data_IF_308947799132
#
_entry.id   IF_308947799132
#
_cell.length_a   1.000
_cell.length_b   1.000
_cell.length_c   1.000
_cell.angle_alpha   90.00
_cell.angle_beta   90.00
_cell.angle_gamma   90.00
#
_symmetry.space_group_name_H-M   'P 1'
#
loop_
_entity.id
_entity.type
_entity.pdbx_description
1 polymer ?
#
# COMPACT_ATOMS: atom_id res chain seq x y z
N UNK A 1 -11.26 37.83 -13.37
CA UNK A 1 -10.25 37.39 -12.32
C UNK A 1 -10.07 35.91 -12.02
N UNK A 2 -9.19 35.27 -12.78
CA UNK A 2 -9.23 33.62 -12.56
C UNK A 2 -8.89 33.36 -11.22
N UNK A 3 -9.74 32.92 -10.41
CA UNK A 3 -9.33 32.58 -8.99
C UNK A 3 -8.61 31.03 -8.75
N UNK A 4 -6.94 31.31 -8.83
CA UNK A 4 -6.32 30.26 -8.28
C UNK A 4 -6.78 29.26 -7.57
N UNK A 5 -7.45 27.89 -7.96
CA UNK A 5 -7.71 27.36 -7.21
C UNK A 5 -7.04 26.67 -6.02
N UNK A 6 -7.14 26.49 -4.95
CA UNK A 6 -6.35 25.39 -4.35
C UNK A 6 -5.97 24.25 -4.54
N UNK A 7 -5.60 23.64 -4.64
CA UNK A 7 -4.81 22.63 -4.55
C UNK A 7 -4.19 21.94 -3.41
N UNK A 8 -4.42 20.52 -2.59
CA UNK A 8 -4.02 20.38 -1.63
C UNK A 8 -3.15 18.66 -1.93
N UNK A 9 -2.71 18.23 -1.36
CA UNK A 9 -1.81 17.18 -2.13
C UNK A 9 -2.33 15.68 -1.34
N UNK A 10 -2.52 14.95 -1.84
CA UNK A 10 -3.69 13.73 -1.74
C UNK A 10 -2.43 12.85 -0.94
N UNK A 11 -3.15 11.88 -0.53
CA UNK A 11 -2.81 11.01 0.42
C UNK A 11 -1.76 10.11 -0.46
N UNK A 12 -0.44 9.55 -0.27
CA UNK A 12 0.63 8.76 -0.58
C UNK A 12 0.43 7.42 -0.82
N UNK A 13 0.73 7.04 -2.15
CA UNK A 13 0.48 5.63 -2.39
C UNK A 13 1.69 5.24 -2.31
N UNK A 14 1.68 3.86 -1.05
CA UNK A 14 2.31 2.72 -0.67
C UNK A 14 2.20 1.48 -1.27
N UNK A 15 3.14 0.55 -1.62
CA UNK A 15 3.20 -0.45 -2.02
C UNK A 15 3.30 -1.72 -0.97
N UNK A 16 2.93 -2.14 -0.38
CA UNK A 16 3.06 -3.59 0.66
C UNK A 16 3.23 -5.23 -0.34
N UNK A 17 4.45 -5.75 -0.04
CA UNK A 17 4.40 -6.83 -1.00
C UNK A 17 5.12 -8.07 -0.02
N UNK A 18 4.86 -9.10 -0.37
CA UNK A 18 5.77 -10.19 -0.31
C UNK A 18 6.27 -10.78 -1.25
N UNK A 19 7.74 -11.27 -1.24
CA UNK A 19 8.15 -12.03 -2.52
C UNK A 19 9.11 -13.03 -2.34
N UNK A 20 9.19 -14.18 -3.16
CA UNK A 20 10.38 -14.70 -2.63
C UNK A 20 11.83 -14.62 -3.58
N UNK A 21 12.38 -15.04 -2.19
CA UNK A 21 14.16 -15.05 -3.11
C UNK A 21 14.36 -16.06 -3.37
N UNK A 22 15.27 -16.54 -4.84
CA UNK A 22 15.65 -15.16 -5.47
C UNK A 22 14.45 -14.62 -6.36
N UNK A 23 13.87 -16.01 -6.40
CA UNK A 23 12.61 -15.23 -8.07
C UNK A 23 11.82 -14.67 -8.13
N UNK A 24 11.57 -13.88 -6.94
CA UNK A 24 11.15 -12.61 -6.85
C UNK A 24 9.35 -13.38 -6.80
N UNK A 25 8.89 -14.28 -7.01
CA UNK A 25 7.19 -14.66 -6.60
C UNK A 25 6.72 -14.43 -5.74
N UNK A 26 5.40 -13.89 -6.41
CA UNK A 26 4.36 -13.05 -5.42
C UNK A 26 3.14 -14.30 -5.36
N UNK A 27 3.27 -15.56 -6.23
CA UNK A 27 1.96 -16.17 -6.32
C UNK A 27 2.25 -17.10 -6.86
N UNK A 28 1.64 -18.19 -6.95
CA UNK A 28 1.09 -19.79 -7.45
C UNK A 28 -0.17 -20.02 -7.35
N UNK A 29 -0.58 -20.06 -8.08
CA UNK A 29 -2.02 -20.62 -8.50
C UNK A 29 -3.43 -19.85 -7.87
N UNK A 30 -2.76 -18.16 -7.88
CA UNK A 30 -3.27 -17.29 -6.80
C UNK A 30 -3.34 -17.35 -5.41
N UNK A 31 -2.38 -18.36 -5.27
CA UNK A 31 -2.17 -18.29 -3.56
C UNK A 31 -0.51 -18.07 -3.31
N UNK A 32 -0.25 -17.53 -2.32
CA UNK A 32 0.94 -16.96 -1.36
C UNK A 32 1.32 -19.20 -1.05
N UNK A 33 2.67 -19.10 -1.44
CA UNK A 33 3.45 -20.14 -1.38
C UNK A 33 4.07 -20.65 -0.38
N UNK A 34 3.81 -19.59 0.76
CA UNK A 34 4.06 -19.58 1.81
C UNK A 34 3.00 -19.19 2.88
N UNK A 35 3.10 -19.97 4.07
CA UNK A 35 2.38 -19.28 5.56
C UNK A 35 3.16 -18.62 6.60
N UNK A 36 3.36 -17.22 6.81
CA UNK A 36 4.43 -16.25 7.55
C UNK A 36 3.25 -15.42 8.22
N UNK A 37 2.77 -16.03 9.35
CA UNK A 37 2.25 -15.59 10.27
C UNK A 37 2.19 -13.92 10.78
N UNK A 38 3.40 -13.94 10.90
CA UNK A 38 3.99 -12.80 11.83
C UNK A 38 4.09 -11.84 10.45
N UNK A 39 4.32 -12.02 9.44
CA UNK A 39 3.87 -10.96 7.85
C UNK A 39 2.61 -10.70 7.68
N UNK A 40 2.04 -11.39 8.20
CA UNK A 40 0.37 -11.00 7.77
C UNK A 40 -0.52 -10.20 9.21
N UNK A 41 -0.04 -10.55 10.02
CA UNK A 41 0.28 -9.54 11.75
C UNK A 41 0.29 -8.54 11.09
N UNK A 42 1.89 -8.09 10.39
CA UNK A 42 2.10 -6.91 10.54
C UNK A 42 1.96 -6.21 9.14
N UNK A 43 1.21 -6.71 8.45
CA UNK A 43 0.54 -6.39 7.33
C UNK A 43 -0.67 -5.69 7.45
N UNK A 44 -1.37 -7.25 8.31
CA UNK A 44 -2.63 -6.17 9.31
C UNK A 44 -3.10 -4.83 9.81
N UNK A 45 -1.76 -5.05 11.05
CA UNK A 45 -1.46 -3.84 11.83
C UNK A 45 -1.29 -2.39 10.83
N UNK A 46 0.01 -2.27 9.84
CA UNK A 46 0.22 -1.64 8.77
C UNK A 46 -1.09 -0.83 7.68
N UNK A 47 -1.93 -1.54 7.46
CA UNK A 47 -2.69 -1.27 6.43
C UNK A 47 -4.20 -1.20 7.32
N UNK A 48 -4.45 -1.41 8.63
CA UNK A 48 -5.61 -1.40 9.08
C UNK A 48 -6.00 -0.02 9.13
N UNK A 49 -7.15 0.32 8.83
CA UNK A 49 -7.73 1.65 9.06
C UNK A 49 -7.72 2.81 8.05
N UNK A 50 -6.94 1.88 6.70
CA UNK A 50 -6.65 2.55 5.66
C UNK A 50 -7.52 2.32 4.18
N UNK A 51 -7.46 2.79 3.25
CA UNK A 51 -7.86 2.53 2.03
C UNK A 51 -6.59 1.15 1.49
N UNK A 52 -7.07 0.45 0.76
CA UNK A 52 -6.29 -0.55 0.23
C UNK A 52 -6.71 -0.94 -1.59
N UNK A 53 -6.07 -0.97 -2.04
CA UNK A 53 -6.26 -1.39 -3.85
C UNK A 53 -5.28 -2.96 -3.95
N UNK A 54 -6.41 -3.25 -4.46
CA UNK A 54 -5.97 -4.71 -5.18
C UNK A 54 -6.64 -4.85 -6.19
N UNK A 55 -5.85 -6.55 -7.08
CA UNK A 55 -6.90 -6.53 -8.22
C UNK A 55 -8.05 -7.90 -7.94
N UNK A 56 -8.59 -8.20 -9.00
CA UNK A 56 -9.88 -8.77 -8.78
C UNK A 56 -9.54 -10.55 -8.32
N UNK A 57 -8.12 -10.95 -9.18
CA UNK A 57 -8.10 -12.40 -8.82
C UNK A 57 -7.47 -11.95 -7.27
N UNK A 58 -6.49 -11.13 -6.76
CA UNK A 58 -6.53 -11.25 -5.24
C UNK A 58 -7.52 -11.10 -4.61
N UNK A 59 -8.76 -10.23 -4.49
CA UNK A 59 -9.32 -10.35 -3.96
C UNK A 59 -10.25 -11.88 -3.90
N UNK A 60 -10.26 -12.55 -5.12
CA UNK A 60 -11.03 -13.77 -5.24
C UNK A 60 -9.98 -14.72 -4.17
N UNK A 61 -8.78 -14.83 -4.02
CA UNK A 61 -7.87 -15.61 -3.58
C UNK A 61 -7.50 -15.38 -1.69
N UNK A 62 -8.63 -14.10 -1.52
CA UNK A 62 -9.20 -14.10 -0.31
C UNK A 62 -10.32 -14.45 0.41
N UNK A 63 -10.87 -15.45 -0.95
CA UNK A 63 -12.27 -15.36 -0.73
C UNK A 63 -13.33 -14.91 -0.51
N UNK A 64 -13.24 -13.38 -1.94
CA UNK A 64 -14.27 -12.69 -2.23
C UNK A 64 -14.77 -11.86 -0.82
N UNK A 65 -13.46 -11.76 0.21
CA UNK A 65 -14.11 -11.42 1.44
C UNK A 65 -13.01 -9.78 1.94
N UNK A 66 -14.05 -8.83 2.30
CA UNK A 66 -13.53 -7.69 2.56
C UNK A 66 -12.39 -7.87 3.41
N UNK A 67 -11.48 -7.26 3.52
CA UNK A 67 -10.01 -7.13 5.04
C UNK A 67 -11.03 -6.49 5.74
N UNK A 68 -11.23 -6.71 7.14
CA UNK A 68 -11.87 -5.99 8.05
C UNK A 68 -11.24 -4.67 8.39
N UNK A 69 -11.83 -3.56 8.91
CA UNK A 69 -11.32 -2.44 9.63
C UNK A 69 -10.75 -1.91 7.88
N UNK A 70 -10.79 -1.94 6.82
CA UNK A 70 -10.28 -1.68 5.83
C UNK A 70 -11.18 -1.24 4.90
N UNK A 71 -11.26 0.10 4.11
CA UNK A 71 -12.05 0.02 2.40
C UNK A 71 -11.15 -0.56 1.60
N UNK A 72 -11.80 -1.75 1.00
CA UNK A 72 -11.77 -2.68 -0.12
C UNK A 72 -11.79 -1.68 -0.92
N UNK A 73 -11.04 -1.28 -1.98
CA UNK A 73 -10.98 -0.99 -3.79
C UNK A 73 -10.51 -2.21 -4.53
N UNK A 74 -11.41 -2.78 -5.23
CA UNK A 74 -10.64 -4.01 -6.02
C UNK A 74 -11.30 -3.31 -7.84
N UNK A 75 -10.01 -2.98 -7.99
CA UNK A 75 -9.34 -2.97 -9.48
C UNK A 75 -10.11 -3.63 -10.35
N UNK A 76 -11.21 -3.97 -11.37
CA UNK A 76 -11.45 -4.42 -12.20
C UNK A 76 -11.95 -4.01 -13.73
N UNK A 77 -12.18 -4.55 -14.63
CA UNK A 77 -13.03 -4.68 -15.84
C UNK A 77 -14.46 -4.98 -15.68
N UNK A 78 -14.23 -5.96 -14.97
CA UNK A 78 -15.70 -6.46 -14.73
C UNK A 78 -16.34 -6.27 -13.69
N UNK A 79 -17.41 -5.80 -13.39
CA UNK A 79 -18.00 -5.16 -12.32
C UNK A 79 -18.27 -6.66 -11.03
N UNK A 80 -17.63 -6.29 -9.85
CA UNK A 80 -18.23 -6.64 -8.54
C UNK A 80 -18.62 -6.63 -8.05
N UNK A 81 -20.21 -7.27 -8.30
CA UNK A 81 -21.30 -7.26 -6.93
C UNK A 81 -21.20 -7.35 -5.99
N UNK A 82 -21.03 -6.87 -4.96
CA UNK A 82 -21.00 -6.52 -3.57
C UNK A 82 -22.21 -6.03 -2.13
N UNK A 83 -22.58 -6.51 -1.63
CA UNK A 83 -23.63 -5.79 -0.75
C UNK A 83 -22.86 -4.69 0.59
N UNK A 84 -21.19 -5.31 0.46
CA UNK A 84 -20.48 -4.79 1.57
C UNK A 84 -20.15 -3.35 1.82
N UNK A 85 -20.42 -2.32 2.88
CA UNK A 85 -19.97 -0.93 2.60
C UNK A 85 -18.77 -0.89 2.46
N UNK A 86 -18.04 -2.01 2.77
CA UNK A 86 -16.18 -1.83 2.60
C UNK A 86 -15.83 -2.07 1.14
N UNK A 87 -16.87 -2.64 0.85
CA UNK A 87 -15.72 -2.85 -1.23
C UNK A 87 -16.70 -1.80 -1.66
N UNK A 88 -15.28 -1.16 -2.68
CA UNK A 88 -15.38 -0.59 -3.27
C UNK A 88 -15.18 -0.93 -5.07
N UNK A 89 -15.89 -1.12 -5.97
CA UNK A 89 -15.41 -1.87 -7.31
C UNK A 89 -14.96 -0.65 -8.29
N UNK A 90 -13.69 -0.64 -8.64
CA UNK A 90 -13.58 1.09 -9.79
C UNK A 90 -13.01 0.05 -10.81
N UNK A 91 -13.55 0.79 -12.19
CA UNK A 91 -13.43 0.32 -13.12
C UNK A 91 -11.71 0.73 -13.79
N UNK A 92 -11.30 1.65 -13.45
CA UNK A 92 -9.92 1.70 -13.94
C UNK A 92 -9.41 2.60 -12.78
N UNK A 93 -7.90 3.06 -13.32
CA UNK A 93 -7.14 3.41 -12.39
C UNK A 93 -7.58 4.43 -11.65
N UNK A 94 -8.05 5.69 -12.12
CA UNK A 94 -8.45 7.08 -11.80
C UNK A 94 -9.74 7.20 -11.05
N UNK A 95 -10.43 6.05 -10.81
CA UNK A 95 -11.80 5.50 -10.16
C UNK A 95 -10.91 5.11 -9.08
N UNK A 96 -9.99 4.52 -8.99
CA UNK A 96 -9.33 3.85 -7.54
C UNK A 96 -8.52 4.76 -7.04
N UNK A 97 -7.83 5.15 -7.69
CA UNK A 97 -7.34 6.53 -6.85
C UNK A 97 -8.43 7.29 -5.96
N UNK A 98 -9.10 7.73 -7.06
CA UNK A 98 -10.60 8.63 -6.28
C UNK A 98 -10.72 8.14 -5.07
N UNK A 99 -11.16 6.70 -5.01
CA UNK A 99 -12.21 6.20 -3.96
C UNK A 99 -10.93 6.05 -2.50
N UNK A 100 -9.49 5.81 -3.14
CA UNK A 100 -8.28 5.96 -2.08
C UNK A 100 -8.02 7.84 -1.59
N UNK A 101 -8.28 7.87 -2.32
CA UNK A 101 -8.40 9.68 -1.71
C UNK A 101 -9.52 9.43 -0.91
N UNK A 102 -10.61 9.23 -1.06
CA UNK A 102 -12.23 10.47 -0.80
C UNK A 102 -12.22 9.28 0.81
N UNK A 103 -11.69 7.76 0.39
CA UNK A 103 -11.97 7.25 1.83
C UNK A 103 -10.72 7.30 3.16
N UNK A 104 -9.30 7.96 1.97
CA UNK A 104 -8.21 8.30 3.34
C UNK A 104 -8.46 9.54 3.73
N UNK A 105 -9.12 10.67 2.87
CA UNK A 105 -9.20 12.01 3.54
C UNK A 105 -10.60 11.58 4.66
N UNK A 106 -11.29 10.89 4.81
CA UNK A 106 -13.05 10.95 5.64
C UNK A 106 -11.84 10.25 6.83
N UNK A 107 -11.08 9.00 6.77
CA UNK A 107 -10.33 8.61 7.89
C UNK A 107 -9.46 9.15 8.50
N UNK A 108 -8.79 10.55 8.04
CA UNK A 108 -8.20 11.59 8.27
C UNK A 108 -6.06 10.67 7.87
N UNK A 109 -6.48 9.87 7.06
CA UNK A 109 -5.54 9.20 6.72
C UNK A 109 -4.22 9.48 5.35
N UNK A 110 -3.27 9.58 5.67
CA UNK A 110 -2.29 10.55 4.93
C UNK A 110 -1.51 9.70 3.91
N UNK A 111 -2.07 8.74 3.63
CA UNK A 111 -1.38 7.23 2.86
C UNK A 111 -2.62 6.52 2.90
N UNK A 112 -2.59 5.58 1.42
CA UNK A 112 -3.34 4.32 1.15
C UNK A 112 -2.23 3.23 0.68
N UNK A 113 -2.92 1.61 0.66
CA UNK A 113 -2.31 0.73 0.16
C UNK A 113 -2.52 -0.17 -1.04
N UNK A 114 -1.33 -0.15 -1.80
CA UNK A 114 -1.54 -1.28 -3.04
C UNK A 114 -1.05 -2.75 -2.43
N UNK A 115 -1.64 -3.30 -2.43
CA UNK A 115 -1.64 -4.56 -1.75
C UNK A 115 -1.66 -5.91 -3.04
N UNK A 116 -1.42 -6.01 -3.68
CA UNK A 116 -1.42 -6.91 -4.52
C UNK A 116 -1.95 -7.06 -5.67
N UNK A 117 -1.80 -8.01 -6.54
CA UNK A 117 -1.68 -8.67 -8.19
C UNK A 117 -0.76 -7.94 -9.23
N UNK A 118 0.25 -8.64 -9.53
CA UNK A 118 1.43 -8.38 -10.43
C UNK A 118 1.27 -7.01 -11.46
N UNK A 119 0.12 -7.48 -11.94
CA UNK A 119 -0.29 -6.04 -12.92
C UNK A 119 -1.20 -4.82 -11.79
N UNK A 120 -1.07 -4.95 -10.88
CA UNK A 120 -1.92 -4.27 -10.14
C UNK A 120 -0.28 -3.41 -9.82
N UNK A 121 0.27 -3.80 -9.51
CA UNK A 121 1.71 -3.50 -8.75
C UNK A 121 2.48 -2.57 -9.71
N UNK A 122 2.35 -3.19 -11.40
CA UNK A 122 3.08 -2.58 -12.55
C UNK A 122 2.09 -1.43 -12.87
N UNK A 123 0.76 -1.35 -12.56
CA UNK A 123 -0.27 -0.13 -13.21
C UNK A 123 -0.23 1.22 -11.77
N UNK A 124 0.03 0.53 -10.61
CA UNK A 124 0.33 1.93 -9.52
C UNK A 124 1.88 2.22 -9.50
N UNK A 125 2.84 1.82 -10.12
CA UNK A 125 3.63 2.11 -9.51
C UNK A 125 5.31 3.32 -10.07
N UNK A 126 4.33 3.93 -11.15
CA UNK A 126 5.05 5.39 -11.03
C UNK A 126 3.69 6.23 -9.41
N UNK A 127 2.90 5.75 -9.24
CA UNK A 127 2.40 6.47 -7.96
C UNK A 127 2.79 5.94 -6.41
N UNK A 128 3.57 5.08 -6.38
CA UNK A 128 4.39 4.53 -5.41
C UNK A 128 5.19 5.45 -4.83
N UNK A 129 5.23 6.26 -3.61
CA UNK A 129 6.71 6.68 -3.13
C UNK A 129 7.39 6.10 -2.25
N UNK A 130 6.58 4.85 -1.88
CA UNK A 130 6.96 3.73 -0.72
C UNK A 130 6.74 2.51 -0.68
N UNK A 131 7.68 1.43 -0.52
CA UNK A 131 7.46 0.06 -0.47
C UNK A 131 8.04 -1.02 0.83
N UNK A 132 6.66 -1.38 1.17
CA UNK A 132 7.28 -2.44 2.59
C UNK A 132 7.52 -3.67 1.67
N UNK A 133 8.77 -3.90 1.04
CA UNK A 133 9.22 -5.56 1.43
C UNK A 133 9.39 -6.34 1.79
N UNK A 134 8.54 -7.42 2.09
CA UNK A 134 9.09 -8.98 2.51
C UNK A 134 9.78 -9.65 1.41
N UNK A 135 10.93 -9.85 1.99
CA UNK A 135 12.08 -11.00 1.21
C UNK A 135 11.96 -11.94 1.56
N UNK A 136 11.63 -12.88 1.24
CA UNK A 136 10.87 -14.60 1.55
C UNK A 136 11.85 -15.66 1.31
N UNK A 137 12.95 -15.61 2.11
CA UNK A 137 13.72 -16.58 2.10
C UNK A 137 13.29 -18.24 1.80
N UNK A 138 13.09 -18.46 1.21
CA UNK A 138 12.37 -19.75 0.71
C UNK A 138 13.08 -20.48 -0.48
N UNK A 139 13.96 -20.19 -0.82
CA UNK A 139 14.73 -20.73 -1.70
C UNK A 139 14.09 -20.66 -3.46
N UNK A 140 14.62 -21.40 -4.59
CA UNK A 140 13.94 -21.13 -5.90
C UNK A 140 12.48 -21.73 -6.05
N UNK A 141 11.57 -21.02 -6.38
CA UNK A 141 9.82 -21.34 -6.27
C UNK A 141 9.26 -21.00 -8.15
N UNK A 142 8.90 -22.15 -8.45
CA UNK A 142 8.23 -21.68 -10.01
C UNK A 142 6.49 -21.31 -9.43
N UNK A 143 6.20 -19.75 -9.98
CA UNK A 143 5.22 -19.17 -9.47
C UNK A 143 4.88 -18.35 -10.85
N UNK A 144 3.96 -17.93 -10.91
CA UNK A 144 2.81 -17.33 -12.10
C UNK A 144 2.51 -15.96 -11.86
N UNK A 145 3.32 -15.41 -10.70
CA UNK A 145 3.02 -13.68 -10.76
C UNK A 145 3.88 -13.13 -9.88
N UNK A 146 4.97 -12.08 -10.54
CA UNK A 146 6.11 -11.84 -9.57
C UNK A 146 6.14 -10.23 -9.14
N UNK A 147 7.00 -10.08 -8.45
CA UNK A 147 7.63 -8.46 -8.19
C UNK A 147 8.82 -8.54 -8.55
N UNK A 148 9.18 -7.50 -9.69
CA UNK A 148 10.24 -7.50 -10.20
C UNK A 148 11.09 -6.38 -10.12
N UNK A 149 10.46 -5.09 -9.35
CA UNK A 149 11.19 -4.29 -9.06
C UNK A 149 12.33 -4.60 -8.45
N UNK A 150 13.89 -3.59 -9.42
CA UNK A 150 15.29 -4.02 -8.38
C UNK A 150 15.12 -2.58 -7.60
N UNK A 151 15.18 -2.14 -6.62
CA UNK A 151 15.81 -0.87 -5.21
C UNK A 151 17.09 -0.73 -5.37
N UNK A 152 17.91 -1.83 -6.04
CA UNK A 152 19.69 -1.37 -5.87
C UNK A 152 19.84 -0.77 -6.88
N UNK A 153 19.50 -1.00 -8.16
CA UNK A 153 19.96 -0.41 -9.32
C UNK A 153 19.16 0.17 -10.30
N UNK A 154 19.81 1.46 -10.61
CA UNK A 154 19.00 2.29 -12.13
C UNK A 154 19.69 1.82 -12.97
N UNK A 155 19.67 2.12 -14.36
CA UNK A 155 19.95 2.49 -15.60
C UNK A 155 21.28 2.20 -15.21
N UNK A 156 22.05 2.00 -16.14
CA UNK A 156 23.84 2.14 -15.71
C UNK A 156 24.30 3.49 -15.10
N UNK A 157 24.82 3.27 -14.37
CA UNK A 157 25.87 4.78 -13.34
C UNK A 157 24.45 5.94 -12.74
N UNK A 158 23.49 5.83 -12.81
CA UNK A 158 22.75 6.44 -11.45
C UNK A 158 22.59 5.83 -10.36
N UNK A 159 22.29 6.72 -9.13
CA UNK A 159 21.64 6.10 -8.11
C UNK A 159 20.08 6.03 -8.19
N UNK A 160 20.09 4.64 -7.61
CA UNK A 160 18.74 4.26 -7.52
C UNK A 160 17.83 4.70 -6.89
N UNK A 161 16.50 5.14 -8.11
CA UNK A 161 15.59 5.98 -7.66
C UNK A 161 14.90 5.81 -6.28
N UNK A 162 15.10 4.87 -5.73
CA UNK A 162 14.75 4.47 -4.30
C UNK A 162 15.70 4.99 -2.76
N UNK A 163 15.23 4.87 -1.73
CA UNK A 163 16.41 4.63 -1.06
C UNK A 163 16.05 4.01 0.60
N UNK A 164 16.58 3.03 0.52
CA UNK A 164 16.56 2.13 1.61
C UNK A 164 16.55 2.54 3.20
N UNK A 165 15.19 2.70 3.44
CA UNK A 165 14.95 2.92 4.82
C UNK A 165 15.50 1.51 6.09
N UNK A 166 14.39 1.52 7.04
CA UNK A 166 14.84 0.54 7.62
C UNK A 166 14.44 -0.61 7.28
N UNK A 167 15.28 -1.93 8.35
CA UNK A 167 14.98 -3.12 7.77
C UNK A 167 15.06 -4.00 8.83
N UNK A 168 14.52 -5.03 9.22
CA UNK A 168 14.13 -5.91 10.22
C UNK A 168 14.23 -7.30 9.68
N UNK A 169 14.65 -8.43 10.63
CA UNK A 169 15.01 -9.75 9.77
C UNK A 169 14.14 -10.47 11.24
N UNK A 170 13.38 -11.84 10.35
CA UNK A 170 12.94 -12.67 11.20
C UNK A 170 13.51 -13.78 10.44
N UNK A 171 13.51 -14.81 11.56
CA UNK A 171 14.15 -16.17 11.74
C UNK A 171 13.17 -16.79 11.19
N UNK A 172 12.98 -17.88 11.12
CA UNK A 172 12.32 -18.64 10.79
C UNK A 172 11.35 -19.31 12.12
N UNK A 173 10.16 -19.34 12.76
CA UNK A 173 9.52 -19.32 13.77
C UNK A 173 8.82 -21.16 13.67
N UNK A 174 8.03 -21.63 14.76
CA UNK A 174 7.17 -22.38 14.60
C UNK A 174 5.63 -22.08 13.85
N UNK A 175 5.87 -20.06 13.86
CA UNK A 175 4.40 -19.53 12.99
C UNK A 175 5.07 -19.27 11.72
N UNK A 176 6.14 -19.28 11.36
CA UNK A 176 6.59 -18.68 10.08
C UNK A 176 7.49 -19.66 9.12
N UNK A 177 6.94 -20.44 7.70
CA UNK A 177 7.36 -21.17 7.54
C UNK A 177 8.72 -21.17 6.88
N UNK A 178 9.46 -19.82 6.88
CA UNK A 178 10.30 -19.57 5.95
C UNK A 178 10.56 -17.90 7.22
N UNK A 179 12.28 -18.19 7.22
CA UNK A 179 12.91 -16.98 7.53
C UNK A 179 12.43 -15.52 6.18
N UNK A 180 12.72 -14.52 6.96
CA UNK A 180 11.97 -13.40 6.04
C UNK A 180 12.91 -12.18 6.99
N UNK A 181 12.75 -11.01 5.73
CA UNK A 181 13.31 -9.64 6.16
C UNK A 181 12.50 -8.87 5.34
N UNK A 182 11.91 -7.48 6.29
CA UNK A 182 11.00 -6.39 5.93
C UNK A 182 11.96 -5.00 5.55
N UNK A 183 11.90 -4.77 4.49
CA UNK A 183 12.90 -3.10 4.17
C UNK A 183 11.79 -2.44 3.88
N UNK A 184 11.82 -1.40 4.17
CA UNK A 184 11.03 -0.11 3.63
C UNK A 184 12.02 0.90 2.61
N UNK A 185 11.79 0.66 1.55
CA UNK A 185 11.83 1.51 0.35
C UNK A 185 11.07 2.72 0.38
N UNK A 186 11.74 3.90 0.39
CA UNK A 186 11.60 5.62 -0.19
C UNK A 186 11.78 5.79 -1.33
N UNK A 187 10.80 6.63 -2.12
CA UNK A 187 11.28 7.10 -3.46
C UNK A 187 11.74 8.61 -3.29
N UNK A 188 13.10 9.02 -4.03
CA UNK A 188 14.05 10.15 -3.71
C UNK A 188 13.60 10.56 -3.85
N UNK A 189 12.73 11.10 -5.09
CA UNK A 189 11.68 12.11 -5.81
C UNK A 189 10.10 11.29 -5.39
N UNK A 190 9.84 11.72 -4.93
CA UNK A 190 7.92 10.84 -4.74
C UNK A 190 7.42 12.07 -5.53
N UNK A 191 6.66 11.68 -6.22
CA UNK A 191 5.26 12.06 -7.17
C UNK A 191 4.22 12.17 -6.14
N UNK A 192 3.60 13.22 -6.03
CA UNK A 192 2.70 13.84 -5.58
C UNK A 192 1.27 14.13 -6.38
N UNK A 193 0.04 13.58 -6.28
CA UNK A 193 -0.94 13.66 -6.92
C UNK A 193 -1.66 15.56 -6.16
N UNK A 194 -1.68 16.11 -6.77
CA UNK A 194 -2.77 17.21 -6.16
C UNK A 194 -4.33 17.23 -6.75
N UNK A 195 -5.22 17.91 -5.80
CA UNK A 195 -6.78 18.18 -6.35
C UNK A 195 -7.25 19.28 -5.86
N UNK A 196 -8.20 19.86 -6.27
CA UNK A 196 -8.81 21.25 -5.96
C UNK A 196 -10.23 19.88 -5.12
N UNK A 197 -10.45 21.19 -3.70
CA UNK A 197 -11.94 20.79 -3.27
C UNK A 197 -13.02 20.17 -4.09
N UNK A 198 -13.19 20.94 -5.27
CA UNK A 198 -14.36 20.53 -5.99
C UNK A 198 -14.38 19.55 -7.29
N UNK A 199 -13.29 18.83 -7.21
CA UNK A 199 -13.21 17.87 -7.64
C UNK A 199 -14.08 16.59 -7.08
N UNK A 200 -14.15 16.79 -5.88
CA UNK A 200 -14.95 15.82 -4.55
C UNK A 200 -16.94 16.11 -4.53
N UNK A 201 -16.70 17.17 -4.68
CA UNK A 201 -17.99 17.72 -4.25
C UNK A 201 -19.05 16.99 -5.01
N UNK A 202 -20.41 16.82 -3.58
CA UNK A 202 -21.23 16.16 -3.72
C UNK A 202 -21.47 14.51 -3.25
N UNK A 203 -20.00 14.10 -2.99
CA UNK A 203 -20.00 12.43 -3.02
C UNK A 203 -20.21 12.16 -1.51
N UNK A 204 -19.93 13.00 -0.33
CA UNK A 204 -20.82 12.30 0.87
C UNK A 204 -20.94 14.26 1.86
N UNK A 205 -22.14 13.48 2.62
CA UNK A 205 -22.53 14.58 3.44
C UNK A 205 -20.81 15.03 4.14
N UNK A 206 -21.05 16.09 4.57
CA UNK A 206 -19.85 16.40 5.46
C UNK A 206 -18.36 16.47 4.65
N UNK A 207 -18.28 15.97 3.31
CA UNK A 207 -16.96 16.10 3.23
C UNK A 207 -16.23 16.87 2.90
N UNK A 208 -16.88 17.99 2.80
CA UNK A 208 -16.03 19.57 3.14
C UNK A 208 -15.28 19.25 4.40
N UNK A 209 -16.03 19.01 5.95
CA UNK A 209 -15.14 19.10 6.84
C UNK A 209 -14.01 18.17 7.09
N UNK A 210 -14.18 16.76 6.66
CA UNK A 210 -13.58 16.04 6.47
C UNK A 210 -12.31 16.50 5.75
N UNK A 211 -12.25 17.45 4.38
CA UNK A 211 -11.21 17.84 3.53
C UNK A 211 -10.57 18.99 4.34
N UNK A 212 -10.96 19.94 5.02
CA UNK A 212 -10.68 20.67 6.01
C UNK A 212 -9.52 20.05 7.25
N UNK A 213 -10.16 19.04 8.03
CA UNK A 213 -9.20 18.66 8.42
C UNK A 213 -8.05 17.83 7.95
N UNK A 214 -8.27 17.19 6.92
CA UNK A 214 -7.33 17.19 5.94
C UNK A 214 -5.98 17.38 5.57
N UNK A 215 -6.40 18.90 5.26
CA UNK A 215 -5.52 19.83 5.03
C UNK A 215 -4.70 20.44 6.22
N UNK A 216 -5.07 20.58 6.99
CA UNK A 216 -4.40 21.25 8.20
C UNK A 216 -3.54 19.95 8.64
N UNK A 217 -3.84 18.70 8.09
CA UNK A 217 -2.80 17.59 8.82
C UNK A 217 -2.03 17.58 7.84
N UNK A 218 -2.04 17.81 6.37
CA UNK A 218 -0.82 18.10 5.35
C UNK A 218 0.06 18.81 5.75
N UNK A 219 -0.57 20.33 6.01
CA UNK A 219 0.57 21.17 6.20
C UNK A 219 1.25 21.00 7.38
N UNK A 220 0.64 20.38 8.56
CA UNK A 220 1.53 19.81 9.92
C UNK A 220 2.52 18.67 9.50
N UNK A 221 2.33 17.91 8.76
CA UNK A 221 3.07 16.52 7.95
C UNK A 221 4.28 17.55 7.40
N UNK A 222 4.35 18.56 6.57
CA UNK A 222 5.13 19.07 5.73
C UNK A 222 5.98 19.69 6.47
N UNK A 223 5.65 20.78 7.70
CA UNK A 223 6.32 21.46 8.47
C UNK A 223 6.97 20.91 8.83
N UNK A 224 6.55 19.28 9.70
CA UNK A 224 7.49 18.86 10.76
C UNK A 224 8.57 17.97 10.22
N UNK A 225 8.36 17.88 8.78
CA UNK A 225 8.73 16.17 7.79
C UNK A 225 7.67 15.14 8.77
N UNK A 226 7.55 14.49 7.52
CA UNK A 226 6.42 13.36 7.64
C UNK A 226 7.34 12.20 8.12
N UNK A 227 7.05 12.44 9.61
CA UNK A 227 7.31 11.03 10.91
C UNK A 227 6.28 10.26 10.59
N UNK A 228 6.10 9.57 9.56
CA UNK A 228 5.57 8.22 9.59
C UNK A 228 5.23 7.54 11.34
N UNK A 229 4.28 7.19 11.69
CA UNK A 229 4.44 6.77 13.00
C UNK A 229 4.76 5.51 12.99
N UNK A 230 6.74 5.06 12.95
CA UNK A 230 7.51 4.22 13.44
C UNK A 230 6.76 3.72 14.42
N UNK A 231 6.62 2.25 14.44
CA UNK A 231 6.28 1.11 15.80
C UNK A 231 7.24 0.82 16.00
N UNK A 232 8.43 1.56 17.25
CA UNK A 232 9.12 0.71 17.84
C UNK A 232 8.89 -0.45 18.22
N UNK A 233 9.58 -1.56 18.12
CA UNK A 233 10.39 -2.69 18.14
C UNK A 233 9.39 -3.15 19.77
N UNK A 234 8.35 -4.23 19.21
CA UNK A 234 8.08 -4.90 20.85
C UNK A 234 9.17 -5.02 21.94
N UNK A 235 9.00 -4.90 22.89
CA UNK A 235 9.96 -5.02 23.68
C UNK A 235 10.73 -6.16 23.80
N UNK A 236 12.12 -6.81 23.42
CA UNK A 236 12.96 -7.94 23.69
C UNK A 236 12.84 -8.40 24.44
N UNK A 237 11.82 -8.70 25.54
CA UNK A 237 11.75 -9.25 27.03
C UNK A 237 12.86 -10.18 26.86
N UNK A 238 14.05 -9.72 27.40
CA UNK A 238 15.51 -10.17 27.35
C UNK A 238 14.67 -11.16 29.22
N UNK A 239 14.48 -12.19 28.95
CA UNK A 239 14.69 -13.14 30.13
C UNK A 239 16.09 -13.79 30.44
N UNK A 240 16.63 -13.64 31.15
CA UNK A 240 17.83 -13.99 31.96
C UNK A 240 17.34 -15.60 32.53
#
# INVERSE_FOLDING_TARGET
MRIKRKRVKMPSATSIVARSYPDNIIGVENRLPWHLRTDLQLFKRRTSGHAIIMGRKTFESLGNRPLPNRTNIILSRSEILSNSPDIRWARDVETALLFADVSSIIAGKLEFFVIGGEQIYKIFERYINQVFLTEVFCGPINGDAKFETDFEKDAVGSKSEWKRGFEDEYPKSEHDQFPFRITRYERRKPEHRFKSKEEFMGREPDFDKYFELYEKKVVASDSEGVQFEFFPEDTRSTKS
#
